data_IF_443284614273
#
_entry.id   IF_443284614273
#
_cell.length_a   1.000
_cell.length_b   1.000
_cell.length_c   1.000
_cell.angle_alpha   90.00
_cell.angle_beta   90.00
_cell.angle_gamma   90.00
#
_symmetry.space_group_name_H-M   'P 1'
#
loop_
_entity.id
_entity.type
_entity.pdbx_description
1 polymer ?
#
# COMPACT_ATOMS: atom_id res chain seq x y z
N UNK A 1 28.66 23.15 14.91
CA UNK A 1 29.21 21.75 14.10
C UNK A 1 28.32 21.74 13.50
N UNK A 2 28.77 21.50 11.79
CA UNK A 2 27.66 20.68 10.69
C UNK A 2 27.41 19.76 11.24
N UNK A 3 26.39 18.67 10.80
CA UNK A 3 25.44 17.82 10.77
C UNK A 3 26.48 16.87 9.55
N UNK A 4 27.22 17.32 8.84
CA UNK A 4 28.65 16.44 8.51
C UNK A 4 29.56 15.61 9.45
N UNK A 5 29.90 16.35 10.78
CA UNK A 5 30.84 15.98 11.34
C UNK A 5 30.01 14.25 12.03
N UNK A 6 29.22 14.09 12.28
CA UNK A 6 28.20 12.91 12.72
C UNK A 6 28.40 11.56 11.68
N UNK A 7 28.35 11.89 10.89
CA UNK A 7 27.99 11.00 9.69
C UNK A 7 29.63 9.99 9.96
N UNK A 8 30.93 10.51 10.19
CA UNK A 8 31.88 9.89 10.01
C UNK A 8 32.66 9.58 11.58
N UNK A 9 32.74 7.99 12.22
CA UNK A 9 33.67 8.19 13.42
C UNK A 9 34.96 7.24 13.28
N UNK A 10 36.08 8.24 13.17
CA UNK A 10 37.35 7.65 12.98
C UNK A 10 37.23 7.02 11.44
N UNK A 11 36.47 7.87 10.54
CA UNK A 11 36.55 7.46 8.87
C UNK A 11 35.85 6.22 8.67
N UNK A 12 35.04 5.64 9.36
CA UNK A 12 34.12 5.13 9.15
C UNK A 12 33.06 6.14 8.72
N UNK A 13 31.88 5.04 8.09
CA UNK A 13 30.76 5.68 7.68
C UNK A 13 29.71 5.26 9.18
N UNK A 14 28.99 6.13 9.56
CA UNK A 14 28.11 5.31 10.93
C UNK A 14 27.12 5.27 10.22
N UNK A 15 26.75 4.07 10.18
CA UNK A 15 25.89 3.64 9.82
C UNK A 15 23.88 4.06 10.54
N UNK A 16 23.70 4.62 9.71
CA UNK A 16 22.13 5.09 10.60
C UNK A 16 21.27 4.32 11.08
N UNK A 17 20.90 4.66 12.31
CA UNK A 17 19.72 3.38 12.70
C UNK A 17 18.71 3.24 12.19
N UNK A 18 18.65 4.27 11.05
CA UNK A 18 16.87 4.28 10.56
C UNK A 18 16.71 2.93 9.73
N UNK A 19 17.89 2.34 9.24
CA UNK A 19 17.65 1.33 8.56
C UNK A 19 17.18 -0.34 9.01
N UNK A 20 17.67 -0.75 10.47
CA UNK A 20 17.28 -2.09 10.92
C UNK A 20 15.54 -1.59 10.71
N UNK A 21 15.02 -0.42 11.18
CA UNK A 21 13.81 -0.37 11.47
C UNK A 21 12.75 -0.17 10.13
N UNK A 22 13.20 0.20 9.05
CA UNK A 22 12.70 0.03 7.58
C UNK A 22 12.93 -1.18 7.18
N UNK A 23 14.25 -2.12 7.70
CA UNK A 23 14.14 -3.66 7.46
C UNK A 23 13.12 -4.37 7.95
N UNK A 24 12.88 -4.15 9.54
CA UNK A 24 12.38 -4.92 10.19
C UNK A 24 10.50 -4.96 10.01
N UNK A 25 10.34 -3.36 9.35
CA UNK A 25 8.81 -3.34 9.11
C UNK A 25 8.52 -4.08 7.58
N UNK A 26 9.53 -3.88 6.81
CA UNK A 26 9.49 -4.78 5.26
C UNK A 26 8.95 -5.62 5.81
N UNK A 27 9.43 -6.99 6.56
CA UNK A 27 9.69 -8.82 6.91
C UNK A 27 8.33 -8.49 7.76
N UNK A 28 7.71 -7.74 8.56
CA UNK A 28 6.59 -7.74 9.35
C UNK A 28 5.62 -7.66 8.15
N UNK A 29 5.32 -6.38 7.28
CA UNK A 29 4.57 -6.41 6.07
C UNK A 29 4.55 -7.47 5.02
N UNK A 30 5.58 -7.89 4.86
CA UNK A 30 5.58 -9.27 4.03
C UNK A 30 4.78 -10.59 4.68
N UNK A 31 5.11 -10.62 5.83
CA UNK A 31 4.48 -11.94 6.71
C UNK A 31 3.12 -11.42 6.70
N UNK A 32 2.61 -10.16 7.10
CA UNK A 32 0.97 -10.04 7.50
C UNK A 32 0.65 -10.51 5.95
N UNK A 33 1.51 -10.27 4.09
CA UNK A 33 0.73 -10.05 3.46
C UNK A 33 0.62 -11.38 2.69
N UNK A 34 1.70 -12.30 3.45
CA UNK A 34 0.82 -14.26 3.10
C UNK A 34 -0.19 -14.39 3.49
N UNK A 35 -0.96 -14.51 4.59
CA UNK A 35 -2.17 -14.92 5.05
C UNK A 35 -3.11 -13.79 3.99
N UNK A 36 -2.87 -12.49 4.04
CA UNK A 36 -3.71 -11.55 3.22
C UNK A 36 -4.06 -11.77 1.87
N UNK A 37 -2.94 -12.70 0.88
CA UNK A 37 -2.35 -13.07 -0.02
C UNK A 37 -3.79 -13.95 -0.71
N UNK A 38 -2.87 -15.14 0.19
CA UNK A 38 -3.96 -16.34 0.25
C UNK A 38 -5.82 -15.90 0.33
N UNK A 39 -6.12 -15.08 1.17
CA UNK A 39 -7.35 -15.22 1.74
C UNK A 39 -7.95 -14.18 0.03
N UNK A 40 -7.48 -13.01 -0.82
CA UNK A 40 -7.19 -12.13 -1.50
C UNK A 40 -7.73 -13.34 -2.69
N UNK A 41 -6.96 -14.32 -3.06
CA UNK A 41 -7.11 -14.83 -3.89
C UNK A 41 -8.16 -15.94 -3.88
N UNK A 42 -8.81 -16.40 -2.72
CA UNK A 42 -10.37 -17.01 -2.07
C UNK A 42 -11.00 -16.05 -2.73
N UNK A 43 -10.73 -15.13 -2.16
CA UNK A 43 -11.74 -13.63 -2.20
C UNK A 43 -12.18 -13.32 -4.04
N UNK A 44 -11.33 -13.42 -4.41
CA UNK A 44 -11.20 -13.27 -6.25
C UNK A 44 -11.99 -14.14 -6.70
N UNK A 45 -11.81 -15.23 -6.22
CA UNK A 45 -12.09 -16.26 -7.01
C UNK A 45 -13.85 -16.53 -6.24
N UNK A 46 -14.26 -16.15 -5.03
CA UNK A 46 -15.87 -16.28 -5.31
C UNK A 46 -16.98 -14.94 -5.77
N UNK A 47 -15.95 -13.43 -5.82
CA UNK A 47 -16.59 -12.49 -6.99
C UNK A 47 -16.18 -12.95 -8.26
N UNK A 48 -15.50 -13.31 -8.63
CA UNK A 48 -15.65 -14.06 -10.07
C UNK A 48 -16.74 -14.81 -10.58
N UNK A 49 -17.58 -16.00 -9.11
CA UNK A 49 -18.61 -16.49 -9.33
C UNK A 49 -19.65 -16.00 -9.64
N UNK A 50 -20.20 -14.83 -8.42
CA UNK A 50 -21.11 -14.47 -8.23
C UNK A 50 -21.94 -13.11 -8.97
N UNK A 51 -21.46 -12.48 -10.04
CA UNK A 51 -22.07 -12.21 -10.81
C UNK A 51 -22.08 -10.80 -9.68
N UNK A 52 -22.96 -9.30 -10.61
CA UNK A 52 -22.74 -7.96 -9.58
C UNK A 52 -23.75 -8.23 -8.60
N UNK A 53 -24.71 -8.89 -7.97
CA UNK A 53 -25.42 -9.14 -7.01
C UNK A 53 -24.51 -9.58 -5.79
N UNK A 54 -24.12 -10.74 -6.31
CA UNK A 54 -23.09 -11.70 -5.01
C UNK A 54 -22.13 -10.65 -5.55
N UNK A 55 -21.33 -9.76 -5.73
CA UNK A 55 -20.37 -9.00 -5.32
C UNK A 55 -20.41 -7.50 -4.40
N UNK A 56 -22.32 -7.33 -4.73
CA UNK A 56 -22.76 -6.12 -3.89
C UNK A 56 -22.64 -6.69 -2.63
N UNK A 57 -23.45 -8.04 -2.23
CA UNK A 57 -23.32 -9.01 -0.90
C UNK A 57 -22.59 -9.07 -0.33
N UNK A 58 -21.31 -9.66 -1.00
CA UNK A 58 -19.62 -9.51 -0.64
C UNK A 58 -19.33 -8.88 -0.21
N UNK A 59 -19.43 -7.52 -0.86
CA UNK A 59 -18.74 -6.29 -0.34
C UNK A 59 -19.45 -5.90 1.05
N UNK A 60 -20.98 -6.19 1.05
CA UNK A 60 -21.82 -5.42 2.68
C UNK A 60 -21.71 -6.70 3.61
N UNK A 61 -20.61 -7.22 3.59
CA UNK A 61 -20.42 -8.52 4.83
C UNK A 61 -18.98 -7.24 5.50
N UNK A 62 -18.96 -7.00 6.34
CA UNK A 62 -18.41 -5.96 7.57
C UNK A 62 -16.52 -6.86 7.15
N UNK A 63 -16.68 -8.13 7.28
CA UNK A 63 -15.79 -8.69 7.39
C UNK A 63 -14.63 -9.00 5.99
N UNK A 64 -15.46 -8.76 5.22
CA UNK A 64 -14.37 -9.11 3.79
C UNK A 64 -14.01 -7.27 3.77
N UNK A 65 -15.30 -6.20 3.69
CA UNK A 65 -14.32 -4.81 3.42
C UNK A 65 -13.46 -4.47 4.30
N UNK A 66 -13.46 -5.18 5.27
CA UNK A 66 -12.38 -4.65 6.49
C UNK A 66 -10.76 -5.46 6.13
N UNK A 67 -11.06 -6.52 5.58
CA UNK A 67 -9.99 -7.24 5.33
C UNK A 67 -9.22 -6.86 3.97
N UNK A 68 -10.11 -6.39 2.72
CA UNK A 68 -9.73 -5.87 2.09
C UNK A 68 -9.61 -4.70 1.93
N UNK A 69 -9.74 -3.68 2.82
CA UNK A 69 -8.93 -2.51 2.77
C UNK A 69 -7.95 -2.40 3.41
N UNK A 70 -7.74 -3.70 4.89
CA UNK A 70 -6.64 -3.78 5.11
C UNK A 70 -5.48 -4.34 4.54
N UNK A 71 -6.17 -5.48 3.66
CA UNK A 71 -5.02 -6.23 2.61
C UNK A 71 -4.49 -4.49 1.13
N UNK A 72 -5.35 -3.83 0.82
CA UNK A 72 -5.11 -3.15 0.27
C UNK A 72 -3.96 -1.62 0.60
N UNK A 73 -4.35 -1.57 2.12
CA UNK A 73 -3.19 -0.68 2.94
C UNK A 73 -1.86 -1.13 3.34
N UNK A 74 -2.01 -2.53 3.85
CA UNK A 74 -0.70 -3.12 3.76
C UNK A 74 0.44 -3.50 2.69
N UNK A 75 -0.54 -3.21 1.75
CA UNK A 75 0.09 -4.19 -0.48
C UNK A 75 0.45 -3.11 -0.19
N UNK A 76 -0.41 -1.40 -0.29
CA UNK A 76 0.73 -0.18 -1.08
C UNK A 76 2.02 0.34 -0.03
N UNK A 77 1.95 0.50 0.70
CA UNK A 77 2.62 0.77 1.96
C UNK A 77 3.86 -0.55 1.81
N UNK A 78 3.89 -1.55 1.97
CA UNK A 78 4.72 -2.60 0.87
C UNK A 78 5.38 -2.57 0.10
N UNK A 79 4.82 -2.04 -0.91
CA UNK A 79 5.23 -1.47 -2.41
C UNK A 79 5.49 -0.16 -2.41
N UNK A 80 5.02 1.06 -1.39
CA UNK A 80 6.28 1.72 -1.16
C UNK A 80 7.45 2.03 -1.15
N UNK A 81 7.71 1.01 0.05
CA UNK A 81 8.78 0.70 0.70
C UNK A 81 10.03 0.10 -0.46
N UNK A 82 9.25 -1.04 -0.56
CA UNK A 82 10.09 -1.51 -2.04
C UNK A 82 10.47 -1.11 -3.13
N UNK A 83 9.51 -0.19 -3.46
CA UNK A 83 9.92 0.79 -4.17
C UNK A 83 11.21 1.85 -4.14
N UNK A 84 11.00 2.00 -3.01
CA UNK A 84 11.73 3.16 -2.36
C UNK A 84 13.04 2.76 -2.43
N UNK A 85 13.57 1.32 -2.24
CA UNK A 85 14.63 0.65 -1.92
C UNK A 85 15.33 0.50 -3.82
N UNK A 86 14.18 0.15 -4.60
CA UNK A 86 14.61 0.56 -5.89
C UNK A 86 15.67 1.77 -6.26
N UNK A 87 14.29 2.82 -6.42
CA UNK A 87 14.76 4.50 -6.24
C UNK A 87 16.34 4.58 -5.47
N UNK A 88 16.31 4.15 -4.41
CA UNK A 88 17.84 4.44 -3.67
C UNK A 88 18.94 3.70 -4.51
N UNK A 89 18.43 2.79 -4.94
CA UNK A 89 19.91 2.13 -5.81
C UNK A 89 20.24 2.15 -6.87
N UNK A 90 19.21 2.86 -7.40
CA UNK A 90 19.53 3.58 -8.91
C UNK A 90 19.42 5.08 -9.37
N UNK A 91 18.79 5.33 -8.55
CA UNK A 91 18.67 6.80 -8.87
C UNK A 91 19.52 8.28 -7.87
N UNK A 92 20.70 8.13 -8.34
CA UNK A 92 21.98 8.82 -7.68
C UNK A 92 21.61 10.74 -7.53
N UNK A 93 20.87 11.24 -8.12
CA UNK A 93 21.00 12.57 -8.31
C UNK A 93 19.41 12.81 -7.29
N UNK A 94 20.20 14.04 -6.12
CA UNK A 94 19.13 13.95 -4.97
C UNK A 94 17.99 14.78 -5.23
N UNK A 95 17.78 15.74 -6.68
CA UNK A 95 16.92 16.16 -6.59
C UNK A 95 15.19 15.45 -7.07
N UNK A 96 16.20 14.57 -8.56
CA UNK A 96 15.19 13.19 -8.98
C UNK A 96 15.05 12.37 -7.84
N UNK A 97 15.95 11.87 -7.29
CA UNK A 97 15.23 10.47 -6.02
C UNK A 97 14.38 11.39 -5.62
N UNK A 98 14.25 12.68 -4.46
CA UNK A 98 13.32 13.03 -3.98
C UNK A 98 12.13 13.40 -4.63
N UNK A 99 11.99 13.76 -5.62
CA UNK A 99 10.67 14.04 -6.56
C UNK A 99 10.69 12.80 -7.05
N UNK A 100 10.89 11.80 -7.34
CA UNK A 100 10.45 10.33 -7.83
C UNK A 100 9.81 9.74 -6.40
N UNK A 101 10.50 10.04 -5.36
CA UNK A 101 10.16 9.25 -3.47
C UNK A 101 8.71 9.82 -3.68
N UNK A 102 8.65 10.89 -3.86
CA UNK A 102 7.44 12.16 -3.20
C UNK A 102 6.31 11.98 -3.89
N UNK A 103 6.32 11.69 -5.54
CA UNK A 103 5.51 11.12 -6.25
C UNK A 103 5.11 9.35 -6.13
N UNK A 104 5.70 8.94 -6.21
CA UNK A 104 5.39 7.54 -5.54
C UNK A 104 4.34 7.14 -4.08
N UNK A 105 5.12 7.90 -3.09
CA UNK A 105 4.26 8.43 -2.28
C UNK A 105 2.50 9.13 -2.16
N UNK A 106 3.03 10.34 -2.86
CA UNK A 106 1.51 10.45 -3.01
C UNK A 106 0.48 9.38 -3.84
N UNK A 107 1.12 8.70 -5.08
CA UNK A 107 0.00 8.12 -5.37
C UNK A 107 -0.11 6.82 -4.80
N UNK A 108 0.50 6.04 -3.98
CA UNK A 108 0.09 5.35 -3.22
C UNK A 108 -1.07 5.32 -2.20
N UNK A 109 -1.02 6.83 -1.72
CA UNK A 109 -1.67 7.37 -0.83
C UNK A 109 -2.69 8.04 -1.47
N UNK A 110 -2.97 7.89 -2.71
CA UNK A 110 -3.87 8.45 -3.78
C UNK A 110 -4.78 7.15 -3.53
N UNK A 111 -4.31 6.19 -3.75
CA UNK A 111 -4.90 5.03 -4.77
C UNK A 111 -5.38 4.23 -3.45
N UNK A 112 -4.51 4.65 -2.09
CA UNK A 112 -5.15 3.77 -1.03
C UNK A 112 -6.58 4.61 -0.42
N UNK A 113 -6.42 6.06 -0.87
CA UNK A 113 -7.65 6.72 0.23
C UNK A 113 -8.85 6.39 -1.13
N UNK A 114 -8.25 6.66 -2.14
CA UNK A 114 -9.87 6.08 -2.91
C UNK A 114 -10.54 4.69 -2.91
N UNK A 115 -9.28 3.88 -2.56
CA UNK A 115 -9.56 2.36 -2.49
C UNK A 115 -10.43 2.47 -1.38
N UNK A 116 -9.81 2.81 -0.04
CA UNK A 116 -10.82 2.66 1.07
C UNK A 116 -12.10 3.65 1.12
N UNK A 117 -12.22 4.46 0.72
CA UNK A 117 -13.44 5.02 0.13
C UNK A 117 -14.06 4.41 -0.98
N UNK A 118 -14.16 3.87 -1.50
CA UNK A 118 -15.25 2.55 -2.69
C UNK A 118 -15.41 2.03 -1.61
N UNK A 119 -14.38 1.03 -1.02
CA UNK A 119 -14.78 -0.53 -0.19
C UNK A 119 -15.89 0.50 0.87
N UNK A 120 -15.97 1.53 1.34
CA UNK A 120 -16.84 1.80 2.83
C UNK A 120 -17.90 2.31 1.62
N UNK A 121 -17.84 2.76 1.31
CA UNK A 121 -19.36 2.84 0.02
C UNK A 121 -19.64 1.41 -0.35
N UNK A 122 -19.03 1.03 -0.92
CA UNK A 122 -20.21 -0.13 -1.18
C UNK A 122 -20.60 -0.93 0.12
N UNK A 123 -19.63 -1.42 1.23
CA UNK A 123 -20.30 -1.71 2.31
C UNK A 123 -20.79 -1.40 3.12
N UNK A 124 -21.43 0.19 2.64
CA UNK A 124 -22.70 1.00 3.46
C UNK A 124 -23.82 0.72 2.46
N UNK A 125 -23.93 0.55 1.65
CA UNK A 125 -24.98 0.30 0.93
C UNK A 125 -25.66 1.41 -0.17
N UNK A 126 -24.25 2.41 -0.65
CA UNK A 126 -24.59 3.50 -1.56
C UNK A 126 -24.92 2.65 -2.10
N UNK A 127 -26.46 3.30 -2.99
CA UNK A 127 -26.82 3.15 -4.33
C UNK A 127 -26.00 2.95 -5.54
N UNK A 128 -26.29 1.73 -6.00
CA UNK A 128 -24.89 2.29 -7.52
C UNK A 128 -25.58 3.88 -8.06
N UNK A 129 -24.49 4.34 -9.12
CA UNK A 129 -24.84 5.70 -10.20
C UNK A 129 -26.74 5.36 -10.92
N UNK A 130 -26.75 6.30 -10.69
CA UNK A 130 -28.59 6.46 -11.24
C UNK A 130 -28.29 5.65 -12.50
N UNK A 131 -29.14 4.86 -13.16
CA UNK A 131 -29.61 4.00 -14.28
C UNK A 131 -29.73 4.78 -15.39
N UNK A 132 -28.40 5.53 -16.19
CA UNK A 132 -28.67 6.82 -16.85
C UNK A 132 -26.48 6.85 -17.40
N UNK A 133 -26.19 6.35 -16.81
CA UNK A 133 -24.48 6.38 -16.98
C UNK A 133 -24.25 4.92 -17.46
N UNK A 134 -24.68 4.01 -17.47
CA UNK A 134 -24.47 2.77 -18.11
C UNK A 134 -25.14 2.99 -19.45
N UNK A 135 -24.14 3.32 -20.22
CA UNK A 135 -24.14 2.80 -22.13
C UNK A 135 -24.00 1.96 -22.01
#
# INVERSE_FOLDING_TARGET
MSRQAKAFVNGVKVSERHGAGEWTAERLLSLILVPLTLWGLWAGYTLAGGGYDGALAWFRTPVNAVLLAVTLAVSLWHMNMGLKVIVDDYIHKPGSRTALLGLIGLLCLVIAAAGVFFIVRLALGSAPLPAGFGI
#
